data_IF_895725456791
#
_entry.id   IF_895725456791
#
_cell.length_a   1.000
_cell.length_b   1.000
_cell.length_c   1.000
_cell.angle_alpha   90.00
_cell.angle_beta   90.00
_cell.angle_gamma   90.00
#
_symmetry.space_group_name_H-M   'P 1'
#
loop_
_entity.id
_entity.type
_entity.pdbx_description
1 polymer ?
2 non-polymer ?
3 non-polymer ?
4 non-polymer ?
5 water ?
#
# COMPACT_ATOMS: atom_id res chain seq x y z
N UNK A 4 24.20 11.05 -6.40
CA UNK A 4 25.41 10.24 -6.56
C UNK A 4 25.48 9.03 -5.64
N UNK A 5 25.94 9.27 -4.41
CA UNK A 5 25.96 8.24 -3.37
C UNK A 5 24.62 8.19 -2.64
N UNK A 6 24.29 7.00 -2.11
CA UNK A 6 23.04 6.80 -1.39
C UNK A 6 23.15 7.29 0.04
N UNK A 7 22.11 7.97 0.53
CA UNK A 7 22.08 8.47 1.90
C UNK A 7 21.04 7.71 2.67
N UNK A 8 21.44 7.13 3.81
CA UNK A 8 20.61 6.29 4.65
C UNK A 8 20.25 7.00 5.95
N UNK A 9 19.03 6.75 6.44
CA UNK A 9 18.57 7.23 7.73
C UNK A 9 18.22 6.02 8.59
N UNK A 10 18.43 6.17 9.90
CA UNK A 10 17.82 5.29 10.88
C UNK A 10 16.31 5.29 10.68
N UNK A 11 15.73 4.10 10.54
CA UNK A 11 14.30 4.01 10.34
C UNK A 11 13.55 4.46 11.59
N UNK A 12 12.63 5.41 11.47
CA UNK A 12 11.76 5.74 12.62
C UNK A 12 11.01 4.53 13.17
N UNK A 13 10.74 3.52 12.36
CA UNK A 13 10.01 2.37 12.87
C UNK A 13 10.84 1.46 13.77
N UNK A 14 12.15 1.69 13.87
CA UNK A 14 13.06 0.78 14.57
C UNK A 14 13.49 1.35 15.91
N UNK A 15 13.23 0.60 16.98
CA UNK A 15 13.72 0.99 18.30
C UNK A 15 14.70 -0.09 18.73
N UNK A 16 15.52 0.24 19.73
CA UNK A 16 16.61 -0.63 20.11
C UNK A 16 16.76 -0.66 21.63
N UNK A 17 17.69 -1.50 22.05
CA UNK A 17 17.79 -2.07 23.39
C UNK A 17 19.13 -2.80 23.47
N UNK A 18 19.74 -2.80 24.64
CA UNK A 18 20.92 -3.62 24.82
C UNK A 18 20.48 -4.97 25.39
N UNK A 19 21.37 -5.94 25.23
CA UNK A 19 21.12 -7.32 25.62
C UNK A 19 22.44 -7.89 26.13
N UNK A 20 22.32 -9.05 26.80
CA UNK A 20 23.51 -9.86 27.00
C UNK A 20 24.06 -10.33 25.66
N UNK A 21 23.16 -10.73 24.75
CA UNK A 21 23.53 -11.27 23.44
C UNK A 21 24.10 -10.22 22.51
N UNK A 22 23.58 -9.02 22.58
CA UNK A 22 24.01 -7.96 21.68
C UNK A 22 22.98 -6.86 21.64
N UNK A 23 22.97 -6.13 20.54
CA UNK A 23 22.06 -5.01 20.40
C UNK A 23 20.79 -5.47 19.68
N UNK A 24 19.67 -5.30 20.33
CA UNK A 24 18.35 -5.61 19.78
C UNK A 24 17.84 -4.39 19.02
N UNK A 25 17.54 -4.58 17.74
CA UNK A 25 16.96 -3.55 16.92
C UNK A 25 15.75 -4.14 16.19
N UNK A 26 14.59 -3.56 16.41
CA UNK A 26 13.39 -4.22 15.97
C UNK A 26 13.27 -5.57 16.66
N UNK A 27 12.91 -6.59 15.90
CA UNK A 27 12.69 -7.89 16.49
C UNK A 27 13.92 -8.81 16.42
N UNK A 28 15.09 -8.23 16.15
CA UNK A 28 16.31 -8.97 15.91
C UNK A 28 17.42 -8.50 16.82
N UNK A 29 18.32 -9.45 17.17
CA UNK A 29 19.50 -9.18 17.97
C UNK A 29 20.72 -9.27 17.06
N UNK A 30 21.58 -8.25 17.11
CA UNK A 30 22.80 -8.18 16.31
C UNK A 30 24.05 -8.25 17.17
N UNK A 31 25.14 -8.73 16.56
CA UNK A 31 26.33 -9.18 17.28
C UNK A 31 27.58 -8.66 16.60
N UNK A 32 28.71 -8.75 17.34
CA UNK A 32 30.00 -8.38 16.78
C UNK A 32 30.37 -6.91 16.95
N UNK A 33 31.01 -6.30 15.94
CA UNK A 33 31.52 -4.95 16.10
C UNK A 33 30.44 -4.00 16.59
N UNK A 34 29.19 -4.23 16.17
CA UNK A 34 28.14 -3.26 16.38
C UNK A 34 27.90 -2.94 17.84
N UNK A 35 28.27 -3.84 18.75
CA UNK A 35 28.09 -3.56 20.17
C UNK A 35 28.93 -2.36 20.66
N UNK A 36 30.13 -2.15 20.07
CA UNK A 36 30.94 -1.00 20.43
C UNK A 36 30.43 0.28 19.78
N UNK A 37 29.77 0.15 18.62
CA UNK A 37 29.27 1.31 17.89
C UNK A 37 28.15 2.06 18.60
N UNK A 38 27.43 1.41 19.51
CA UNK A 38 26.30 2.08 20.16
C UNK A 38 26.73 2.70 21.48
N UNK A 39 26.05 3.75 21.93
CA UNK A 39 24.94 4.44 21.29
C UNK A 39 25.21 5.39 20.15
N UNK A 40 26.48 5.68 19.87
CA UNK A 40 26.80 6.73 18.91
C UNK A 40 26.22 6.41 17.54
N UNK A 41 26.13 5.12 17.18
CA UNK A 41 25.65 4.75 15.85
C UNK A 41 24.21 5.19 15.63
N UNK A 42 23.38 5.11 16.69
CA UNK A 42 21.98 5.53 16.61
C UNK A 42 21.89 7.02 16.40
N UNK A 43 22.63 7.80 17.20
CA UNK A 43 22.63 9.26 17.04
C UNK A 43 23.10 9.64 15.64
N UNK A 44 24.23 9.05 15.19
CA UNK A 44 24.83 9.41 13.90
C UNK A 44 23.86 9.11 12.75
N UNK A 45 23.24 7.93 12.77
CA UNK A 45 22.43 7.49 11.64
C UNK A 45 21.16 8.31 11.46
N UNK A 46 20.68 8.99 12.51
CA UNK A 46 19.45 9.75 12.35
C UNK A 46 19.62 10.97 11.47
N UNK A 47 20.86 11.46 11.32
CA UNK A 47 21.15 12.69 10.59
C UNK A 47 21.17 12.51 9.07
N UNK A 48 21.20 11.27 8.58
CA UNK A 48 21.38 11.04 7.16
C UNK A 48 22.85 10.95 6.80
N UNK A 49 23.32 9.74 6.52
CA UNK A 49 24.74 9.46 6.34
C UNK A 49 24.90 8.47 5.20
N UNK A 50 26.05 8.56 4.53
CA UNK A 50 26.39 7.57 3.52
C UNK A 50 27.07 6.36 4.15
N UNK A 51 27.21 5.30 3.33
CA UNK A 51 27.91 4.11 3.79
C UNK A 51 29.38 4.41 4.06
N UNK A 52 30.00 5.23 3.21
CA UNK A 52 31.40 5.56 3.41
C UNK A 52 31.60 6.34 4.70
N UNK A 53 30.73 7.31 4.97
CA UNK A 53 30.88 8.09 6.20
C UNK A 53 30.64 7.21 7.42
N UNK A 54 29.76 6.23 7.31
CA UNK A 54 29.59 5.28 8.40
C UNK A 54 30.87 4.47 8.60
N UNK A 55 31.46 3.97 7.53
CA UNK A 55 32.69 3.20 7.65
C UNK A 55 33.81 4.04 8.24
N UNK A 56 34.03 5.23 7.66
CA UNK A 56 35.06 6.13 8.18
C UNK A 56 34.87 6.42 9.67
N UNK A 57 33.62 6.53 10.12
CA UNK A 57 33.39 6.85 11.52
C UNK A 57 33.43 5.64 12.47
N UNK A 58 33.20 4.41 11.99
CA UNK A 58 33.06 3.27 12.89
C UNK A 58 33.94 2.07 12.54
N UNK A 59 34.48 1.97 11.31
CA UNK A 59 35.17 0.77 10.84
C UNK A 59 36.23 0.32 11.83
N UNK A 60 37.32 1.09 11.97
CA UNK A 60 38.36 0.79 12.95
C UNK A 60 38.49 -0.70 13.21
N UNK A 61 39.03 -1.43 12.23
CA UNK A 61 39.07 -2.88 12.31
C UNK A 61 38.69 -3.51 10.99
N UNK A 62 38.19 -4.74 11.02
CA UNK A 62 37.86 -5.45 9.80
C UNK A 62 36.85 -4.63 9.00
N UNK A 63 37.28 -4.03 7.89
CA UNK A 63 36.34 -3.34 7.02
C UNK A 63 35.41 -4.31 6.27
N UNK A 64 35.80 -5.59 6.13
CA UNK A 64 34.90 -6.62 5.63
C UNK A 64 33.80 -6.92 6.65
N UNK A 65 34.16 -6.92 7.94
CA UNK A 65 33.23 -7.26 9.01
C UNK A 65 32.24 -6.12 9.24
N UNK A 66 32.65 -4.91 8.87
CA UNK A 66 31.77 -3.77 9.07
C UNK A 66 30.76 -3.65 7.93
N UNK A 67 31.22 -3.95 6.69
CA UNK A 67 30.28 -3.92 5.58
C UNK A 67 29.22 -5.01 5.75
N UNK A 68 29.59 -6.09 6.47
CA UNK A 68 28.66 -7.21 6.62
C UNK A 68 27.49 -6.84 7.51
N UNK A 69 27.76 -6.09 8.57
CA UNK A 69 26.68 -5.69 9.46
C UNK A 69 25.89 -4.53 8.86
N UNK A 70 26.55 -3.62 8.14
CA UNK A 70 25.79 -2.59 7.43
C UNK A 70 24.91 -3.18 6.34
N UNK A 71 25.46 -4.13 5.58
CA UNK A 71 24.64 -4.78 4.55
C UNK A 71 23.38 -5.34 5.19
N UNK A 72 23.50 -5.85 6.42
CA UNK A 72 22.39 -6.52 7.10
C UNK A 72 21.40 -5.50 7.69
N UNK A 73 21.89 -4.35 8.14
CA UNK A 73 20.97 -3.33 8.60
C UNK A 73 20.17 -2.71 7.46
N UNK A 74 20.72 -2.68 6.25
CA UNK A 74 19.96 -2.29 5.08
C UNK A 74 18.97 -3.39 4.67
N UNK A 75 19.43 -4.64 4.67
CA UNK A 75 18.55 -5.75 4.34
C UNK A 75 17.37 -5.77 5.30
N UNK A 76 17.66 -5.55 6.60
CA UNK A 76 16.66 -5.62 7.65
C UNK A 76 15.93 -4.30 7.86
N UNK A 77 16.15 -3.31 6.97
CA UNK A 77 15.39 -2.07 6.94
C UNK A 77 15.58 -1.23 8.19
N UNK A 78 16.73 -1.38 8.84
CA UNK A 78 17.11 -0.47 9.91
C UNK A 78 17.68 0.84 9.33
N UNK A 79 18.34 0.76 8.17
CA UNK A 79 18.80 1.91 7.41
C UNK A 79 18.04 1.97 6.09
N UNK A 80 17.40 3.12 5.82
CA UNK A 80 16.47 3.26 4.72
C UNK A 80 16.82 4.54 3.97
N UNK A 81 16.37 4.63 2.68
CA UNK A 81 16.70 5.73 1.78
C UNK A 81 15.59 6.76 1.57
N UNK A 82 14.38 6.53 2.05
CA UNK A 82 13.27 7.40 1.77
C UNK A 82 12.16 7.14 2.72
N UNK A 83 10.97 7.69 2.40
CA UNK A 83 9.81 7.43 3.27
C UNK A 83 9.51 5.93 3.35
N UNK A 84 9.00 5.53 4.54
CA UNK A 84 8.67 4.13 4.73
C UNK A 84 7.36 3.78 4.04
N UNK A 85 7.23 2.57 3.53
CA UNK A 85 5.92 2.11 3.03
C UNK A 85 4.97 1.93 4.19
N UNK A 86 3.64 1.87 3.92
CA UNK A 86 2.66 1.88 5.05
C UNK A 86 2.83 0.76 6.08
N UNK A 87 3.23 -0.44 5.66
CA UNK A 87 3.37 -1.53 6.62
C UNK A 87 4.39 -1.18 7.69
N UNK A 88 5.48 -0.51 7.30
CA UNK A 88 6.51 -0.12 8.26
C UNK A 88 6.11 1.11 9.08
N UNK A 89 5.36 2.04 8.49
CA UNK A 89 4.88 3.21 9.22
C UNK A 89 4.11 2.78 10.43
N UNK A 90 3.21 1.80 10.25
CA UNK A 90 2.27 1.41 11.28
C UNK A 90 2.79 0.33 12.20
N UNK A 91 3.80 -0.45 11.81
CA UNK A 91 4.19 -1.64 12.58
C UNK A 91 4.41 -1.37 14.07
N UNK A 92 4.99 -0.23 14.49
CA UNK A 92 5.21 0.01 15.93
C UNK A 92 3.96 0.09 16.76
N UNK A 93 2.81 0.23 16.14
CA UNK A 93 1.61 0.41 16.94
C UNK A 93 1.22 -0.89 17.63
N UNK A 94 1.76 -2.03 17.17
CA UNK A 94 1.47 -3.32 17.81
C UNK A 94 1.91 -3.31 19.26
N UNK A 95 3.04 -2.63 19.53
CA UNK A 95 3.61 -2.54 20.85
C UNK A 95 2.83 -1.68 21.83
N UNK A 96 1.81 -0.98 21.35
CA UNK A 96 1.04 -0.07 22.18
C UNK A 96 -0.38 -0.56 22.42
N UNK A 97 -0.86 -1.49 21.59
CA UNK A 97 -2.22 -1.98 21.69
C UNK A 97 -2.19 -3.20 22.59
N UNK A 98 -2.98 -3.14 23.65
CA UNK A 98 -3.12 -4.26 24.59
C UNK A 98 -4.33 -5.07 24.12
N UNK A 99 -4.08 -6.30 23.69
CA UNK A 99 -5.14 -7.09 23.07
C UNK A 99 -5.88 -7.90 24.13
N UNK A 100 -7.19 -7.67 24.31
CA UNK A 100 -7.97 -8.44 25.30
C UNK A 100 -8.52 -9.77 24.81
N UNK A 101 -8.35 -10.07 23.51
CA UNK A 101 -8.79 -11.31 22.91
C UNK A 101 -7.61 -12.26 22.82
N UNK A 102 -7.93 -13.51 22.55
CA UNK A 102 -6.88 -14.52 22.42
C UNK A 102 -6.31 -14.45 20.99
N UNK A 103 -5.04 -14.79 20.88
CA UNK A 103 -4.41 -14.84 19.57
C UNK A 103 -5.09 -15.88 18.68
N UNK A 104 -5.90 -16.81 19.25
CA UNK A 104 -6.48 -17.91 18.48
C UNK A 104 -7.52 -17.41 17.47
N UNK A 105 -7.92 -16.14 17.57
CA UNK A 105 -8.73 -15.51 16.55
C UNK A 105 -8.12 -15.69 15.16
N UNK A 106 -6.78 -15.54 15.03
CA UNK A 106 -6.13 -15.62 13.73
C UNK A 106 -5.98 -17.06 13.20
N UNK A 107 -6.04 -18.08 14.09
CA UNK A 107 -5.71 -19.46 13.72
C UNK A 107 -6.94 -20.36 13.53
N UNK A 108 -8.15 -19.86 13.83
CA UNK A 108 -9.34 -20.71 13.87
C UNK A 108 -10.49 -19.97 13.19
N UNK A 109 -11.02 -20.55 12.08
CA UNK A 109 -12.14 -19.94 11.38
C UNK A 109 -13.36 -19.87 12.29
N UNK A 110 -13.38 -20.69 13.35
CA UNK A 110 -14.48 -20.70 14.30
C UNK A 110 -14.30 -19.64 15.38
N UNK A 111 -13.06 -19.46 15.84
CA UNK A 111 -12.78 -18.35 16.75
C UNK A 111 -12.94 -17.00 16.04
N UNK A 112 -12.60 -16.97 14.74
CA UNK A 112 -12.69 -15.72 13.98
C UNK A 112 -14.15 -15.38 13.70
N UNK A 113 -14.91 -16.36 13.17
CA UNK A 113 -16.33 -16.11 12.91
C UNK A 113 -17.01 -15.53 14.15
N UNK A 114 -16.51 -15.89 15.33
CA UNK A 114 -17.12 -15.38 16.57
C UNK A 114 -16.64 -13.95 16.89
N UNK A 115 -15.33 -13.69 16.77
CA UNK A 115 -14.82 -12.34 16.97
C UNK A 115 -15.53 -11.33 16.07
N UNK A 116 -15.82 -11.73 14.82
CA UNK A 116 -16.45 -10.82 13.87
C UNK A 116 -17.86 -10.48 14.32
N UNK A 117 -18.66 -11.50 14.63
CA UNK A 117 -20.04 -11.22 15.00
C UNK A 117 -20.09 -10.36 16.26
N UNK A 118 -19.07 -10.51 17.13
CA UNK A 118 -19.00 -9.68 18.33
C UNK A 118 -18.63 -8.23 17.98
N UNK A 119 -17.74 -8.03 16.99
CA UNK A 119 -17.34 -6.68 16.62
C UNK A 119 -18.43 -6.00 15.81
N UNK A 120 -19.24 -6.77 15.10
CA UNK A 120 -20.32 -6.14 14.35
C UNK A 120 -21.49 -5.80 15.22
N UNK A 121 -21.56 -6.32 16.45
CA UNK A 121 -22.59 -5.93 17.40
C UNK A 121 -22.02 -5.10 18.54
N UNK A 122 -20.88 -4.45 18.32
CA UNK A 122 -20.27 -3.62 19.35
C UNK A 122 -21.02 -2.31 19.49
N UNK A 123 -20.78 -1.66 20.63
CA UNK A 123 -21.32 -0.34 20.88
C UNK A 123 -20.26 0.44 21.64
N UNK A 124 -20.38 1.75 21.57
CA UNK A 124 -19.52 2.65 22.32
C UNK A 124 -19.85 2.55 23.80
N UNK A 125 -18.79 2.50 24.62
CA UNK A 125 -18.96 2.25 26.03
C UNK A 125 -19.59 3.44 26.75
N UNK A 126 -19.43 4.67 26.21
CA UNK A 126 -19.85 5.88 26.91
C UNK A 126 -21.24 6.33 26.49
N UNK A 127 -22.08 5.40 26.08
CA UNK A 127 -23.40 5.73 25.61
C UNK A 127 -24.39 5.87 26.75
N UNK A 128 -25.22 6.90 26.64
CA UNK A 128 -26.30 7.11 27.57
C UNK A 128 -27.55 6.35 27.08
N UNK A 129 -28.53 6.24 27.97
CA UNK A 129 -29.78 5.53 27.66
C UNK A 129 -30.79 6.42 26.92
N UNK A 130 -30.34 7.15 25.91
CA UNK A 130 -31.23 7.79 24.96
C UNK A 130 -30.85 7.34 23.54
N UNK A 131 -31.85 7.28 22.68
CA UNK A 131 -31.73 6.75 21.32
C UNK A 131 -32.60 7.59 20.41
N UNK A 132 -32.16 7.76 19.19
CA UNK A 132 -32.97 8.29 18.08
C UNK A 132 -32.98 7.27 16.95
N UNK A 133 -34.12 6.60 16.75
CA UNK A 133 -34.22 5.59 15.70
C UNK A 133 -34.45 6.28 14.35
N UNK A 134 -33.50 6.08 13.41
CA UNK A 134 -33.59 6.71 12.11
C UNK A 134 -34.50 5.93 11.18
N UNK A 135 -35.01 6.65 10.16
CA UNK A 135 -35.87 6.04 9.14
C UNK A 135 -35.03 5.12 8.25
N UNK A 136 -35.43 3.86 8.20
CA UNK A 136 -34.86 2.84 7.33
C UNK A 136 -35.40 2.91 5.92
N UNK A 137 -36.49 3.69 5.72
CA UNK A 137 -37.25 3.68 4.48
C UNK A 137 -36.42 4.09 3.27
N UNK A 138 -35.70 5.22 3.39
CA UNK A 138 -35.06 5.83 2.24
C UNK A 138 -34.35 4.93 1.25
N UNK A 139 -34.42 5.33 -0.02
CA UNK A 139 -33.84 4.58 -1.12
C UNK A 139 -32.43 5.06 -1.47
N UNK A 140 -31.52 4.12 -1.64
CA UNK A 140 -30.13 4.43 -1.93
C UNK A 140 -29.80 4.04 -3.37
N UNK A 141 -28.78 4.68 -3.97
CA UNK A 141 -28.40 4.31 -5.36
C UNK A 141 -28.04 2.85 -5.48
N UNK A 142 -28.44 2.23 -6.61
CA UNK A 142 -28.16 0.81 -6.78
C UNK A 142 -26.67 0.54 -7.00
N UNK A 143 -25.95 1.46 -7.64
CA UNK A 143 -24.52 1.23 -7.77
C UNK A 143 -23.86 1.13 -6.40
N UNK A 144 -24.47 1.71 -5.36
CA UNK A 144 -23.90 1.62 -4.03
C UNK A 144 -24.39 0.40 -3.29
N UNK A 145 -25.71 0.15 -3.34
CA UNK A 145 -26.27 -0.90 -2.52
C UNK A 145 -25.99 -2.31 -3.02
N UNK A 146 -25.78 -2.47 -4.33
CA UNK A 146 -25.55 -3.78 -4.93
C UNK A 146 -24.08 -4.10 -5.10
N UNK A 147 -23.18 -3.14 -4.83
CA UNK A 147 -21.74 -3.39 -4.91
C UNK A 147 -21.31 -4.46 -3.90
N UNK A 148 -20.54 -5.41 -4.39
CA UNK A 148 -19.99 -6.51 -3.62
C UNK A 148 -18.52 -6.64 -4.00
N UNK A 149 -17.78 -7.35 -3.16
CA UNK A 149 -16.40 -7.68 -3.47
C UNK A 149 -16.45 -8.89 -4.38
N UNK A 150 -16.01 -8.70 -5.62
CA UNK A 150 -16.08 -9.71 -6.67
C UNK A 150 -14.77 -10.50 -6.68
N UNK A 151 -14.87 -11.83 -6.56
CA UNK A 151 -13.68 -12.67 -6.50
C UNK A 151 -13.64 -13.74 -7.60
N UNK A 152 -14.62 -13.73 -8.51
CA UNK A 152 -14.69 -14.66 -9.62
C UNK A 152 -15.03 -13.82 -10.84
N UNK A 153 -14.23 -13.93 -11.91
CA UNK A 153 -14.39 -13.13 -13.09
C UNK A 153 -14.52 -13.99 -14.35
N UNK A 154 -15.09 -13.39 -15.39
CA UNK A 154 -15.08 -13.94 -16.74
C UNK A 154 -13.64 -13.91 -17.25
N UNK A 155 -13.02 -15.08 -17.36
CA UNK A 155 -11.63 -15.16 -17.79
C UNK A 155 -11.48 -15.30 -19.28
N UNK A 156 -12.59 -15.37 -20.00
CA UNK A 156 -12.56 -15.51 -21.46
C UNK A 156 -12.93 -14.21 -22.17
N UNK A 157 -14.05 -13.59 -21.80
CA UNK A 157 -14.46 -12.36 -22.48
C UNK A 157 -13.55 -11.19 -22.13
N UNK A 158 -12.94 -10.52 -23.10
CA UNK A 158 -12.10 -9.36 -22.76
C UNK A 158 -12.92 -8.15 -22.36
N UNK A 159 -12.43 -7.43 -21.34
CA UNK A 159 -12.98 -6.13 -21.01
C UNK A 159 -12.89 -5.26 -22.26
N UNK A 160 -14.04 -4.80 -22.74
CA UNK A 160 -14.04 -3.94 -23.92
C UNK A 160 -13.23 -2.67 -23.64
N UNK A 161 -12.62 -2.15 -24.70
CA UNK A 161 -11.83 -0.94 -24.56
C UNK A 161 -12.70 0.22 -24.05
N UNK A 162 -13.97 0.23 -24.42
CA UNK A 162 -14.86 1.29 -23.99
C UNK A 162 -15.15 1.19 -22.50
N UNK A 163 -15.52 -0.01 -22.05
CA UNK A 163 -15.74 -0.24 -20.63
C UNK A 163 -14.51 0.15 -19.80
N UNK A 164 -13.34 -0.32 -20.24
CA UNK A 164 -12.12 0.02 -19.51
C UNK A 164 -11.83 1.51 -19.55
N UNK A 165 -12.03 2.14 -20.70
CA UNK A 165 -11.84 3.59 -20.80
C UNK A 165 -12.80 4.29 -19.86
N UNK A 166 -14.06 3.86 -19.84
CA UNK A 166 -15.08 4.50 -19.02
C UNK A 166 -14.78 4.33 -17.54
N UNK A 167 -14.32 3.16 -17.14
CA UNK A 167 -13.91 2.96 -15.76
C UNK A 167 -12.82 3.95 -15.35
N UNK A 168 -11.79 4.10 -16.15
CA UNK A 168 -10.69 4.94 -15.73
C UNK A 168 -10.96 6.43 -15.89
N UNK A 169 -12.02 6.83 -16.61
CA UNK A 169 -12.35 8.24 -16.66
C UNK A 169 -12.89 8.74 -15.32
N UNK A 170 -13.18 7.84 -14.39
CA UNK A 170 -13.52 8.28 -13.04
C UNK A 170 -12.32 8.94 -12.39
N UNK A 171 -11.10 8.57 -12.83
CA UNK A 171 -9.86 9.07 -12.23
C UNK A 171 -9.21 10.16 -13.05
N UNK A 172 -9.80 10.52 -14.18
CA UNK A 172 -9.19 11.52 -15.03
C UNK A 172 -9.52 12.93 -14.58
N UNK A 173 -8.76 13.86 -15.15
CA UNK A 173 -8.98 15.28 -15.00
C UNK A 173 -10.01 15.79 -16.01
N UNK A 174 -10.59 16.94 -15.69
CA UNK A 174 -11.57 17.63 -16.52
C UNK A 174 -11.17 19.10 -16.50
N UNK A 175 -10.83 19.69 -17.65
CA UNK A 175 -10.52 21.12 -17.69
C UNK A 175 -11.85 21.85 -17.88
N UNK A 176 -12.21 22.70 -16.90
CA UNK A 176 -13.52 23.37 -16.88
C UNK A 176 -13.48 24.67 -16.08
N UNK A 177 -12.71 25.67 -16.54
CA UNK A 177 -12.43 26.92 -15.82
C UNK A 177 -11.35 26.70 -14.73
N UNK A 178 -10.96 25.45 -14.46
CA UNK A 178 -10.08 25.06 -13.37
C UNK A 178 -9.99 23.53 -13.55
N UNK A 179 -8.89 22.88 -13.13
CA UNK A 179 -8.82 21.42 -13.29
C UNK A 179 -9.62 20.77 -12.18
N UNK A 180 -10.47 19.79 -12.54
CA UNK A 180 -11.32 19.07 -11.60
C UNK A 180 -11.25 17.56 -11.77
N UNK A 181 -11.34 16.86 -10.63
CA UNK A 181 -11.48 15.41 -10.61
C UNK A 181 -12.88 15.06 -10.14
N UNK A 182 -13.20 13.76 -10.19
CA UNK A 182 -14.47 13.23 -9.74
C UNK A 182 -14.46 12.77 -8.28
N UNK A 183 -13.41 13.14 -7.55
CA UNK A 183 -13.26 12.68 -6.18
C UNK A 183 -12.42 13.70 -5.43
N UNK A 184 -12.57 13.74 -4.11
CA UNK A 184 -11.92 14.75 -3.30
C UNK A 184 -10.44 14.40 -3.03
N UNK A 185 -9.68 15.43 -2.68
CA UNK A 185 -8.27 15.28 -2.34
C UNK A 185 -7.81 16.46 -1.52
N UNK A 186 -7.20 16.17 -0.35
CA UNK A 186 -6.57 17.20 0.47
C UNK A 186 -5.70 18.15 -0.36
N UNK A 187 -5.98 19.45 -0.21
CA UNK A 187 -5.27 20.47 -0.95
C UNK A 187 -5.53 20.49 -2.43
N UNK A 188 -6.45 19.64 -2.91
CA UNK A 188 -6.58 19.39 -4.35
C UNK A 188 -5.26 19.08 -5.04
N UNK A 189 -4.37 18.36 -4.37
CA UNK A 189 -3.06 18.03 -4.93
C UNK A 189 -3.04 16.72 -5.69
N UNK A 190 -4.02 15.85 -5.47
CA UNK A 190 -4.21 14.56 -6.14
C UNK A 190 -2.87 13.80 -6.23
N UNK A 191 -2.24 13.51 -5.10
CA UNK A 191 -0.88 12.94 -5.10
C UNK A 191 -0.83 11.43 -5.27
N UNK A 192 -1.95 10.77 -5.57
CA UNK A 192 -1.96 9.35 -5.88
C UNK A 192 -1.67 9.13 -7.37
N UNK A 193 -0.48 8.62 -7.67
CA UNK A 193 -0.20 8.05 -8.98
C UNK A 193 -0.94 6.73 -9.14
N UNK A 194 -1.58 6.55 -10.29
CA UNK A 194 -2.35 5.34 -10.56
C UNK A 194 -1.63 4.52 -11.62
N UNK A 195 -1.40 3.25 -11.31
CA UNK A 195 -0.78 2.33 -12.24
C UNK A 195 -1.70 1.14 -12.46
N UNK A 196 -1.54 0.46 -13.59
CA UNK A 196 -2.35 -0.69 -13.92
C UNK A 196 -1.46 -1.77 -14.52
N UNK A 197 -1.63 -2.99 -14.05
CA UNK A 197 -1.14 -4.17 -14.73
C UNK A 197 -2.27 -4.86 -15.48
N UNK A 198 -2.07 -5.11 -16.77
CA UNK A 198 -3.07 -5.75 -17.59
C UNK A 198 -2.56 -7.11 -17.99
N UNK A 199 -3.37 -8.14 -17.78
CA UNK A 199 -3.01 -9.49 -18.18
C UNK A 199 -3.16 -9.67 -19.70
N UNK A 200 -2.41 -10.59 -20.28
CA UNK A 200 -2.51 -10.80 -21.73
C UNK A 200 -3.90 -11.23 -22.17
N UNK A 201 -4.38 -10.61 -23.26
CA UNK A 201 -5.62 -10.94 -23.96
C UNK A 201 -6.88 -10.62 -23.17
N UNK A 202 -6.77 -9.93 -22.02
CA UNK A 202 -7.90 -9.79 -21.11
C UNK A 202 -8.58 -8.43 -21.19
N UNK A 203 -7.95 -7.45 -21.83
CA UNK A 203 -8.55 -6.15 -22.05
C UNK A 203 -8.37 -5.79 -23.53
N UNK A 204 -9.49 -5.65 -24.24
CA UNK A 204 -9.47 -5.19 -25.62
C UNK A 204 -8.68 -3.90 -25.73
N UNK A 205 -7.69 -3.89 -26.62
CA UNK A 205 -6.95 -2.69 -26.96
C UNK A 205 -5.75 -2.36 -26.09
N UNK A 206 -5.40 -3.23 -25.14
CA UNK A 206 -4.35 -2.99 -24.16
C UNK A 206 -3.43 -4.21 -24.03
N UNK A 207 -2.20 -4.11 -24.59
CA UNK A 207 -1.24 -5.22 -24.47
C UNK A 207 -0.90 -5.46 -22.99
N UNK A 208 -0.55 -6.70 -22.67
CA UNK A 208 -0.14 -6.98 -21.30
C UNK A 208 1.00 -6.04 -20.91
N UNK A 209 1.01 -5.66 -19.65
CA UNK A 209 2.13 -4.91 -19.10
C UNK A 209 1.65 -3.99 -17.99
N UNK A 210 2.64 -3.31 -17.43
CA UNK A 210 2.43 -2.29 -16.41
C UNK A 210 2.33 -0.93 -17.07
N UNK A 211 1.34 -0.16 -16.68
CA UNK A 211 1.13 1.16 -17.25
C UNK A 211 0.88 2.20 -16.17
N UNK A 212 1.36 3.40 -16.44
CA UNK A 212 1.05 4.57 -15.64
C UNK A 212 -0.16 5.27 -16.24
N UNK A 213 -1.22 5.43 -15.43
CA UNK A 213 -2.39 6.16 -15.89
C UNK A 213 -2.15 7.65 -15.76
N UNK A 214 -2.17 8.37 -16.87
CA UNK A 214 -1.98 9.82 -16.84
C UNK A 214 -3.33 10.50 -16.80
N UNK A 215 -3.74 11.10 -15.67
CA UNK A 215 -5.08 11.68 -15.58
C UNK A 215 -5.27 12.94 -16.39
N UNK A 216 -4.19 13.60 -16.78
CA UNK A 216 -4.28 14.79 -17.60
C UNK A 216 -4.63 14.50 -19.06
N UNK A 217 -4.11 13.39 -19.61
CA UNK A 217 -4.42 12.98 -20.96
C UNK A 217 -5.59 12.01 -21.05
N UNK A 218 -5.92 11.34 -19.94
CA UNK A 218 -6.74 10.12 -19.96
C UNK A 218 -6.10 9.06 -20.89
N UNK A 219 -4.86 8.72 -20.56
CA UNK A 219 -4.06 7.77 -21.31
C UNK A 219 -3.35 6.79 -20.38
N UNK A 220 -3.05 5.63 -20.94
CA UNK A 220 -2.10 4.70 -20.34
C UNK A 220 -0.75 4.88 -21.01
N UNK A 221 0.30 4.93 -20.20
CA UNK A 221 1.67 5.12 -20.70
C UNK A 221 2.49 3.92 -20.24
N UNK A 222 3.09 3.21 -21.19
CA UNK A 222 3.80 2.00 -20.82
C UNK A 222 4.94 2.31 -19.84
N UNK A 223 5.09 1.43 -18.84
CA UNK A 223 6.22 1.46 -17.93
C UNK A 223 7.10 0.23 -18.06
N UNK A 224 6.48 -0.95 -18.25
CA UNK A 224 7.18 -2.24 -18.19
C UNK A 224 6.34 -3.29 -18.90
N UNK A 225 6.83 -3.80 -20.04
CA UNK A 225 6.21 -4.94 -20.71
C UNK A 225 7.01 -6.24 -20.52
N UNK A 226 8.17 -6.17 -19.85
CA UNK A 226 9.05 -7.33 -19.69
C UNK A 226 8.60 -8.20 -18.51
N UNK A 227 8.34 -7.58 -17.35
CA UNK A 227 7.98 -8.33 -16.16
C UNK A 227 6.48 -8.60 -16.17
N UNK A 228 6.06 -9.49 -15.27
CA UNK A 228 4.64 -9.70 -15.06
C UNK A 228 4.38 -10.02 -13.59
N UNK A 229 3.14 -9.83 -13.21
CA UNK A 229 2.71 -10.23 -11.89
C UNK A 229 2.34 -11.70 -11.93
N UNK A 230 2.71 -12.44 -10.89
CA UNK A 230 2.36 -13.84 -10.76
C UNK A 230 1.61 -14.10 -9.45
N UNK A 231 1.11 -15.34 -9.30
CA UNK A 231 0.35 -15.72 -8.11
C UNK A 231 1.24 -15.69 -6.85
N UNK A 232 2.53 -16.02 -6.97
CA UNK A 232 3.38 -16.01 -5.77
C UNK A 232 3.62 -14.58 -5.27
N UNK A 233 3.22 -13.56 -6.02
CA UNK A 233 3.28 -12.20 -5.52
C UNK A 233 2.08 -11.87 -4.64
N UNK A 234 1.18 -12.80 -4.45
CA UNK A 234 -0.02 -12.55 -3.72
C UNK A 234 -0.05 -13.43 -2.48
N UNK A 235 -0.62 -12.90 -1.40
CA UNK A 235 -0.94 -13.75 -0.26
C UNK A 235 -1.73 -14.95 -0.74
N UNK A 236 -1.57 -16.07 -0.02
CA UNK A 236 -2.20 -17.32 -0.42
C UNK A 236 -3.71 -17.18 -0.60
N UNK A 237 -4.35 -16.47 0.33
CA UNK A 237 -5.78 -16.29 0.35
C UNK A 237 -6.29 -15.58 -0.91
N UNK A 238 -5.41 -14.87 -1.62
CA UNK A 238 -5.80 -14.04 -2.74
C UNK A 238 -5.34 -14.56 -4.09
N UNK A 239 -4.66 -15.70 -4.12
CA UNK A 239 -4.00 -16.07 -5.36
C UNK A 239 -5.01 -16.44 -6.43
N UNK A 240 -6.14 -17.06 -6.05
CA UNK A 240 -7.13 -17.36 -7.07
C UNK A 240 -7.84 -16.09 -7.53
N UNK A 241 -8.01 -15.11 -6.63
CA UNK A 241 -8.55 -13.84 -7.06
C UNK A 241 -7.69 -13.24 -8.16
N UNK A 242 -6.39 -13.18 -7.91
CA UNK A 242 -5.51 -12.63 -8.92
C UNK A 242 -5.53 -13.48 -10.18
N UNK A 243 -5.49 -14.81 -10.04
CA UNK A 243 -5.48 -15.68 -11.21
C UNK A 243 -6.63 -15.36 -12.17
N UNK A 244 -7.81 -15.04 -11.62
CA UNK A 244 -8.98 -14.79 -12.45
C UNK A 244 -9.07 -13.35 -12.96
N UNK A 245 -8.44 -12.41 -12.29
CA UNK A 245 -8.65 -11.01 -12.63
C UNK A 245 -8.09 -10.71 -14.02
N UNK A 246 -8.64 -9.66 -14.63
CA UNK A 246 -8.23 -9.19 -15.93
C UNK A 246 -7.10 -8.18 -15.83
N UNK A 247 -7.14 -7.35 -14.78
CA UNK A 247 -6.18 -6.31 -14.53
C UNK A 247 -6.04 -6.06 -13.04
N UNK A 248 -4.97 -5.36 -12.65
CA UNK A 248 -4.68 -4.99 -11.28
C UNK A 248 -4.44 -3.49 -11.25
N UNK A 249 -5.09 -2.79 -10.34
CA UNK A 249 -4.83 -1.37 -10.12
C UNK A 249 -3.94 -1.20 -8.90
N UNK A 250 -2.96 -0.31 -9.01
CA UNK A 250 -2.05 0.03 -7.91
C UNK A 250 -2.15 1.52 -7.63
N UNK A 251 -2.45 1.86 -6.37
CA UNK A 251 -2.51 3.22 -5.92
C UNK A 251 -1.22 3.56 -5.19
N UNK A 252 -0.49 4.54 -5.72
CA UNK A 252 0.85 4.91 -5.25
C UNK A 252 0.85 6.35 -4.77
N UNK A 253 1.36 6.55 -3.55
CA UNK A 253 1.55 7.88 -3.03
C UNK A 253 2.83 8.52 -3.59
N UNK A 254 2.69 9.67 -4.23
CA UNK A 254 3.81 10.51 -4.63
C UNK A 254 4.03 11.53 -3.52
N UNK A 255 5.01 11.29 -2.65
CA UNK A 255 5.29 12.24 -1.57
C UNK A 255 5.61 13.62 -2.13
N UNK A 256 6.18 13.70 -3.35
CA UNK A 256 6.54 14.99 -3.89
C UNK A 256 5.32 15.82 -4.27
N UNK A 257 4.18 15.16 -4.39
CA UNK A 257 2.94 15.84 -4.74
C UNK A 257 2.14 16.29 -3.53
N UNK A 258 2.72 16.21 -2.33
CA UNK A 258 1.95 16.38 -1.09
C UNK A 258 2.78 16.89 0.09
N UNK A 259 3.86 16.19 0.45
CA UNK A 259 4.64 16.59 1.61
C UNK A 259 5.24 17.98 1.49
N UNK A 260 5.63 18.48 0.30
CA UNK A 260 6.10 19.87 0.25
C UNK A 260 5.07 20.86 0.80
N UNK A 261 3.80 20.51 0.81
CA UNK A 261 2.78 21.39 1.36
C UNK A 261 2.34 20.97 2.75
N UNK A 262 2.04 19.69 2.96
CA UNK A 262 1.40 19.23 4.18
C UNK A 262 2.35 18.52 5.13
N UNK A 263 3.61 18.29 4.74
CA UNK A 263 4.49 17.47 5.57
C UNK A 263 3.98 16.03 5.64
N UNK A 264 4.32 15.38 6.75
CA UNK A 264 3.90 13.99 6.92
C UNK A 264 2.38 13.81 6.87
N UNK A 265 1.60 14.84 7.25
CA UNK A 265 0.14 14.73 7.23
C UNK A 265 -0.37 14.44 5.83
N UNK A 266 0.38 14.82 4.79
CA UNK A 266 -0.08 14.56 3.46
C UNK A 266 -0.06 13.09 3.11
N UNK A 267 0.89 12.36 3.69
CA UNK A 267 0.92 10.92 3.55
C UNK A 267 -0.29 10.32 4.21
N UNK A 268 -0.60 10.74 5.43
CA UNK A 268 -1.85 10.30 6.03
C UNK A 268 -3.06 10.63 5.15
N UNK A 269 -3.15 11.87 4.66
CA UNK A 269 -4.27 12.24 3.81
C UNK A 269 -4.33 11.37 2.56
N UNK A 270 -3.16 11.01 2.00
CA UNK A 270 -3.12 10.13 0.83
C UNK A 270 -3.66 8.73 1.16
N UNK A 271 -3.50 8.28 2.41
CA UNK A 271 -4.10 6.99 2.74
C UNK A 271 -5.62 7.08 2.72
N UNK A 272 -6.16 8.17 3.25
CA UNK A 272 -7.59 8.39 3.13
C UNK A 272 -7.98 8.49 1.65
N UNK A 273 -7.21 9.25 0.88
CA UNK A 273 -7.55 9.49 -0.52
C UNK A 273 -7.55 8.19 -1.30
N UNK A 274 -6.68 7.24 -0.91
CA UNK A 274 -6.68 5.92 -1.52
C UNK A 274 -8.05 5.23 -1.36
N UNK A 275 -8.66 5.35 -0.17
CA UNK A 275 -10.00 4.84 0.01
C UNK A 275 -11.01 5.53 -0.88
N UNK A 276 -10.99 6.87 -0.89
CA UNK A 276 -11.89 7.62 -1.75
C UNK A 276 -11.80 7.11 -3.19
N UNK A 277 -10.58 6.90 -3.67
CA UNK A 277 -10.40 6.46 -5.05
C UNK A 277 -11.00 5.06 -5.23
N UNK A 278 -10.68 4.16 -4.31
CA UNK A 278 -11.21 2.80 -4.38
C UNK A 278 -12.75 2.84 -4.42
N UNK A 279 -13.36 3.61 -3.53
CA UNK A 279 -14.82 3.66 -3.49
C UNK A 279 -15.37 4.25 -4.78
N UNK A 280 -14.74 5.32 -5.26
CA UNK A 280 -15.21 5.98 -6.47
C UNK A 280 -15.14 5.03 -7.65
N UNK A 281 -13.99 4.38 -7.83
CA UNK A 281 -13.87 3.36 -8.85
C UNK A 281 -14.92 2.26 -8.65
N UNK A 282 -15.08 1.77 -7.42
CA UNK A 282 -15.92 0.60 -7.23
C UNK A 282 -17.39 0.91 -7.60
N UNK A 283 -17.76 2.19 -7.65
CA UNK A 283 -19.13 2.60 -7.98
C UNK A 283 -19.32 2.65 -9.50
N UNK A 284 -18.36 3.27 -10.20
CA UNK A 284 -18.37 3.25 -11.66
C UNK A 284 -18.32 1.82 -12.17
N UNK A 285 -17.55 0.97 -11.50
CA UNK A 285 -17.47 -0.43 -11.90
C UNK A 285 -18.84 -1.09 -11.90
N UNK A 286 -19.57 -0.96 -10.79
CA UNK A 286 -20.89 -1.56 -10.67
C UNK A 286 -21.83 -1.06 -11.78
N UNK A 287 -21.66 0.20 -12.19
CA UNK A 287 -22.44 0.73 -13.30
C UNK A 287 -22.12 0.03 -14.60
N UNK A 288 -20.90 -0.44 -14.77
CA UNK A 288 -20.45 -1.07 -16.00
C UNK A 288 -20.37 -2.60 -15.90
N UNK A 289 -20.98 -3.20 -14.88
CA UNK A 289 -20.88 -4.65 -14.64
C UNK A 289 -19.44 -5.14 -14.71
N UNK A 290 -18.54 -4.33 -14.12
CA UNK A 290 -17.18 -4.72 -13.75
C UNK A 290 -17.15 -5.02 -12.25
N UNK A 291 -16.47 -6.10 -11.88
CA UNK A 291 -16.27 -6.42 -10.48
C UNK A 291 -14.89 -6.01 -10.03
N UNK A 292 -14.77 -5.60 -8.78
CA UNK A 292 -13.48 -5.29 -8.18
C UNK A 292 -13.36 -6.01 -6.84
N UNK A 293 -12.11 -6.24 -6.42
CA UNK A 293 -11.81 -6.67 -5.06
C UNK A 293 -10.54 -5.98 -4.56
N UNK A 294 -10.64 -5.28 -3.44
CA UNK A 294 -9.47 -4.71 -2.81
C UNK A 294 -8.53 -5.81 -2.28
N UNK A 295 -7.24 -5.50 -2.31
CA UNK A 295 -6.20 -6.38 -1.85
C UNK A 295 -5.47 -5.58 -0.80
N UNK A 296 -5.41 -6.11 0.42
CA UNK A 296 -4.77 -5.36 1.49
C UNK A 296 -3.26 -5.43 1.39
N UNK A 297 -2.78 -6.65 1.14
CA UNK A 297 -1.35 -6.91 1.10
C UNK A 297 -0.98 -7.89 -0.01
N UNK A 298 0.27 -7.79 -0.45
CA UNK A 298 0.82 -8.34 -1.67
C UNK A 298 2.32 -8.09 -1.55
N UNK A 299 3.11 -8.76 -2.39
CA UNK A 299 4.54 -8.50 -2.46
C UNK A 299 4.80 -7.16 -3.15
N UNK A 300 4.56 -6.08 -2.40
CA UNK A 300 4.73 -4.74 -2.93
C UNK A 300 6.19 -4.42 -3.18
N UNK A 301 7.10 -5.11 -2.50
CA UNK A 301 8.54 -4.92 -2.77
C UNK A 301 8.83 -5.23 -4.25
N UNK A 302 8.19 -6.28 -4.80
CA UNK A 302 8.37 -6.62 -6.21
C UNK A 302 7.63 -5.67 -7.15
N UNK A 303 6.37 -5.37 -6.83
CA UNK A 303 5.57 -4.50 -7.69
C UNK A 303 6.24 -3.14 -7.81
N UNK A 304 6.75 -2.63 -6.69
CA UNK A 304 7.45 -1.35 -6.68
C UNK A 304 8.59 -1.36 -7.68
N UNK A 305 9.30 -2.48 -7.78
CA UNK A 305 10.40 -2.58 -8.72
C UNK A 305 9.90 -2.69 -10.16
N UNK A 306 8.77 -3.37 -10.36
CA UNK A 306 8.25 -3.49 -11.71
C UNK A 306 7.77 -2.13 -12.19
N UNK A 307 7.20 -1.33 -11.29
CA UNK A 307 6.71 0.01 -11.65
C UNK A 307 7.83 1.05 -11.70
N UNK A 308 9.06 0.68 -11.32
CA UNK A 308 10.22 1.55 -11.44
C UNK A 308 10.03 2.82 -10.60
N UNK A 309 9.49 2.62 -9.40
CA UNK A 309 9.22 3.70 -8.48
C UNK A 309 10.49 4.29 -7.91
N UNK A 310 10.39 5.55 -7.50
CA UNK A 310 11.49 6.26 -6.89
C UNK A 310 11.26 6.35 -5.38
N UNK A 311 12.31 6.82 -4.68
CA UNK A 311 12.30 6.91 -3.22
C UNK A 311 11.10 7.66 -2.68
N UNK A 312 10.47 8.51 -3.51
CA UNK A 312 9.39 9.35 -3.04
C UNK A 312 8.02 8.77 -3.38
N UNK A 313 7.98 7.52 -3.85
CA UNK A 313 6.75 6.85 -4.22
C UNK A 313 6.65 5.51 -3.47
N UNK A 314 5.48 5.26 -2.87
CA UNK A 314 5.23 3.99 -2.17
C UNK A 314 3.85 3.49 -2.55
N UNK A 315 3.71 2.15 -2.63
CA UNK A 315 2.41 1.58 -2.94
C UNK A 315 1.53 1.49 -1.69
N UNK A 316 0.32 2.03 -1.80
CA UNK A 316 -0.63 2.06 -0.69
C UNK A 316 -1.64 0.93 -0.72
N UNK A 317 -2.16 0.60 -1.91
CA UNK A 317 -3.30 -0.27 -2.01
C UNK A 317 -3.30 -0.91 -3.39
N UNK A 318 -4.03 -2.00 -3.51
CA UNK A 318 -4.16 -2.70 -4.78
C UNK A 318 -5.57 -3.22 -4.97
N UNK A 319 -5.99 -3.28 -6.24
CA UNK A 319 -7.33 -3.70 -6.59
C UNK A 319 -7.27 -4.60 -7.82
N UNK A 320 -7.92 -5.76 -7.73
CA UNK A 320 -8.11 -6.68 -8.85
C UNK A 320 -9.48 -6.45 -9.46
N UNK A 321 -9.54 -6.50 -10.78
CA UNK A 321 -10.76 -6.20 -11.49
C UNK A 321 -10.93 -7.08 -12.71
N UNK A 322 -12.15 -7.05 -13.24
CA UNK A 322 -12.48 -7.81 -14.43
C UNK A 322 -13.98 -7.91 -14.57
N UNK A 323 -14.40 -8.52 -15.67
CA UNK A 323 -15.83 -8.67 -15.94
C UNK A 323 -16.42 -9.68 -14.97
N UNK A 324 -17.66 -9.43 -14.54
CA UNK A 324 -18.34 -10.39 -13.69
C UNK A 324 -18.91 -11.55 -14.51
N UNK A 325 -18.92 -12.75 -13.88
CA UNK A 325 -19.50 -13.94 -14.51
C UNK A 325 -21.01 -13.74 -14.69
N UNK A 326 -21.51 -14.19 -15.86
CA UNK A 326 -22.93 -14.12 -16.19
C UNK A 326 -23.46 -12.68 -16.09
#
# INVERSE_FOLDING_TARGET
>A
GAMGEQIFYWSPAKHWRMSDEGVVIGESTYTGMILEWFPEFYFFAQTGVTINRLLERFSSGSEKEANEILELLIQDRVLVEGILPPREVFSPQEGLFVNPYSEQIRYSKEALDYYVSEQLNRTHAACRSTKIQLETSGALPDIIQKRRSCRRFDMKTPVSFATFSNLLSSLKQRKEDKILYNYASAGGLYPIDVFVYVKPRRVEGVKAGFYYFNPADHSLVLVNNIDQVIKDDHELINQDIFAQSAFSVYLVYNARASMPKYGAAGYFYACIEAGIITATLNMVAEDLNVGLCSIGHMNFEEIQTFLKLEDHQVILHAIEGGLKIDGAAAENLYFQ
#
